data_IF_575510992964
#
_entry.id   IF_575510992964
#
_cell.length_a   1.000
_cell.length_b   1.000
_cell.length_c   1.000
_cell.angle_alpha   90.00
_cell.angle_beta   90.00
_cell.angle_gamma   90.00
#
_symmetry.space_group_name_H-M   'P 1'
#
loop_
_entity.id
_entity.type
_entity.pdbx_description
1 polymer ?
#
# COMPACT_ATOMS: atom_id res chain seq x y z
N UNK A 1 -21.98 -16.28 -4.51
CA UNK A 1 -23.43 -16.74 -4.07
C UNK A 1 -23.82 -16.48 -2.71
N UNK A 2 -23.50 -15.58 -1.73
CA UNK A 2 -23.41 -15.33 -0.35
C UNK A 2 -23.76 -13.77 -0.88
N UNK A 3 -22.82 -12.69 -1.28
CA UNK A 3 -22.92 -11.79 -1.68
C UNK A 3 -24.13 -11.42 -2.55
N UNK A 4 -24.99 -11.83 -3.21
CA UNK A 4 -26.02 -11.53 -4.47
C UNK A 4 -27.07 -11.80 -3.25
N UNK A 5 -27.50 -12.38 -2.99
CA UNK A 5 -29.50 -12.46 -2.17
C UNK A 5 -29.59 -12.17 -1.19
N UNK A 6 -29.11 -11.12 -0.18
CA UNK A 6 -29.01 -10.39 0.91
C UNK A 6 -28.45 -8.87 0.92
N UNK A 7 -27.67 -8.67 0.03
CA UNK A 7 -26.76 -7.71 0.23
C UNK A 7 -27.69 -6.34 0.19
N UNK A 8 -27.32 -5.37 0.84
CA UNK A 8 -27.72 -3.77 1.34
C UNK A 8 -26.71 -3.31 -0.28
N UNK A 9 -26.86 -2.80 -1.44
CA UNK A 9 -26.61 -1.90 -2.34
C UNK A 9 -26.53 -0.65 -2.31
N UNK A 10 -25.08 -0.20 -1.93
CA UNK A 10 -25.00 1.59 -2.15
C UNK A 10 -25.30 1.97 -3.42
N UNK A 11 -26.22 3.00 -2.95
CA UNK A 11 -26.64 3.20 -4.48
C UNK A 11 -25.69 4.45 -5.30
N UNK A 12 -24.65 4.90 -4.56
CA UNK A 12 -23.72 5.77 -4.81
C UNK A 12 -22.02 5.21 -5.01
N UNK A 13 -22.04 4.33 -4.11
CA UNK A 13 -20.76 3.46 -4.79
C UNK A 13 -20.66 1.63 -5.32
N UNK A 14 -21.94 1.88 -5.63
CA UNK A 14 -21.85 0.46 -6.39
C UNK A 14 -22.15 -0.87 -5.43
N UNK A 15 -21.20 -0.54 -3.77
CA UNK A 15 -20.95 -1.59 -3.18
C UNK A 15 -21.89 -2.11 -2.86
N UNK A 16 -22.23 -3.77 -2.30
CA UNK A 16 -22.57 -4.62 -2.02
C UNK A 16 -21.83 -5.31 -0.45
N UNK A 17 -23.49 -5.17 0.60
CA UNK A 17 -22.66 -5.29 1.81
C UNK A 17 -23.43 -6.30 2.29
N UNK A 18 -23.12 -7.34 3.31
CA UNK A 18 -23.98 -7.81 4.04
C UNK A 18 -23.22 -7.99 5.86
N UNK A 19 -24.11 -7.75 6.72
CA UNK A 19 -23.25 -8.27 7.94
C UNK A 19 -24.02 -9.19 8.53
N UNK A 20 -22.93 -10.24 9.13
CA UNK A 20 -23.85 -11.61 9.61
C UNK A 20 -23.39 -11.61 11.36
N UNK A 21 -24.37 -11.95 12.34
CA UNK A 21 -23.62 -12.43 13.52
C UNK A 21 -22.29 -12.65 13.58
N UNK A 22 -21.90 -12.61 14.42
CA UNK A 22 -20.00 -13.07 14.27
C UNK A 22 -20.06 -13.18 15.98
N UNK A 23 -19.00 -14.08 16.62
CA UNK A 23 -18.21 -14.60 17.75
C UNK A 23 -17.14 -15.27 17.75
N UNK A 24 -16.30 -13.95 18.70
CA UNK A 24 -14.70 -14.71 18.10
C UNK A 24 -14.35 -14.16 20.03
N UNK A 25 -13.15 -15.49 20.38
CA UNK A 25 -12.73 -15.57 22.14
C UNK A 25 -11.70 -14.71 21.93
N UNK A 26 -11.69 -13.04 23.31
CA UNK A 26 -10.46 -12.59 23.21
C UNK A 26 -9.98 -13.19 24.76
N UNK A 27 -8.62 -13.59 24.34
CA UNK A 27 -7.58 -14.16 25.56
C UNK A 27 -7.43 -12.73 26.58
N UNK A 28 -7.75 -13.17 27.44
CA UNK A 28 -7.53 -12.00 28.55
C UNK A 28 -6.94 -12.73 30.10
N UNK A 29 -6.09 -12.24 30.62
CA UNK A 29 -5.65 -12.67 31.98
C UNK A 29 -6.51 -13.20 32.90
N UNK A 30 -7.68 -13.37 33.00
CA UNK A 30 -8.76 -14.45 33.25
C UNK A 30 -9.35 -15.62 32.42
N UNK A 31 -8.71 -15.63 31.21
CA UNK A 31 -8.97 -16.71 30.30
C UNK A 31 -9.93 -16.30 29.16
N UNK A 32 -10.39 -16.77 28.11
CA UNK A 32 -11.06 -16.70 27.20
C UNK A 32 -12.68 -16.01 27.16
N UNK A 33 -12.56 -14.53 26.91
CA UNK A 33 -14.14 -14.22 26.82
C UNK A 33 -14.93 -14.20 25.00
N UNK A 34 -15.77 -14.87 25.30
CA UNK A 34 -16.66 -14.46 23.96
C UNK A 34 -17.25 -13.05 23.89
N UNK A 35 -16.76 -12.68 22.36
CA UNK A 35 -17.12 -11.26 22.22
C UNK A 35 -18.03 -10.92 21.36
N UNK A 36 -19.32 -10.58 20.98
CA UNK A 36 -20.06 -10.51 20.26
C UNK A 36 -19.84 -9.71 19.11
N UNK A 37 -19.98 -10.05 17.89
CA UNK A 37 -19.41 -9.48 16.65
C UNK A 37 -20.41 -9.08 15.41
N UNK A 38 -20.16 -8.41 14.20
CA UNK A 38 -20.59 -8.62 13.15
C UNK A 38 -19.71 -8.82 12.12
N UNK A 39 -19.70 -9.90 11.60
CA UNK A 39 -18.37 -9.96 10.24
C UNK A 39 -19.29 -9.29 8.93
N UNK A 40 -18.50 -8.50 8.21
CA UNK A 40 -19.32 -7.25 7.20
C UNK A 40 -18.35 -7.89 5.49
N UNK A 41 -19.08 -8.47 5.07
CA UNK A 41 -18.85 -8.65 3.85
C UNK A 41 -19.32 -7.85 2.74
N UNK A 42 -18.30 -7.49 2.04
CA UNK A 42 -18.16 -6.57 0.95
C UNK A 42 -18.15 -6.93 -0.45
N UNK A 43 -18.81 -6.27 -1.29
CA UNK A 43 -18.29 -6.68 -3.04
C UNK A 43 -18.29 -5.55 -3.73
N UNK A 44 -16.87 -4.84 -4.05
CA UNK A 44 -17.01 -3.59 -4.58
C UNK A 44 -16.80 -3.88 -6.19
N UNK A 45 -17.59 -3.60 -7.13
CA UNK A 45 -17.44 -4.12 -8.66
C UNK A 45 -16.23 -3.39 -9.49
N UNK A 46 -16.08 -1.95 -9.02
CA UNK A 46 -14.86 -1.44 -9.39
C UNK A 46 -13.62 -2.14 -8.89
N UNK A 47 -13.46 -2.36 -7.95
CA UNK A 47 -12.34 -3.03 -7.60
C UNK A 47 -12.38 -4.21 -8.09
N UNK A 48 -13.01 -4.99 -8.48
CA UNK A 48 -13.12 -6.13 -8.51
C UNK A 48 -12.71 -6.30 -10.24
N UNK A 49 -13.04 -5.16 -10.84
CA UNK A 49 -12.55 -5.14 -12.01
C UNK A 49 -10.95 -4.92 -12.36
N UNK A 50 -10.77 -3.80 -11.33
CA UNK A 50 -9.13 -3.20 -11.59
C UNK A 50 -8.26 -4.96 -10.78
N UNK A 51 -8.76 -5.11 -9.96
CA UNK A 51 -7.95 -6.25 -9.38
C UNK A 51 -7.94 -7.36 -10.51
N UNK A 52 -8.56 -7.70 -11.37
CA UNK A 52 -8.95 -8.57 -12.17
C UNK A 52 -8.27 -8.37 -13.61
N UNK A 53 -8.29 -6.86 -13.69
CA UNK A 53 -7.56 -6.67 -14.97
C UNK A 53 -6.17 -6.60 -14.64
N UNK A 54 -5.63 -6.11 -12.98
CA UNK A 54 -4.11 -6.38 -13.32
C UNK A 54 -3.57 -8.04 -12.96
N UNK A 55 -4.64 -8.68 -11.75
CA UNK A 55 -4.51 -10.12 -12.33
C UNK A 55 -4.06 -11.02 -14.00
N UNK A 56 -4.95 -10.46 -14.52
CA UNK A 56 -4.93 -11.20 -16.28
C UNK A 56 -3.55 -10.44 -16.44
N UNK A 57 -3.45 -9.34 -16.57
CA UNK A 57 -1.83 -8.69 -17.54
C UNK A 57 -0.91 -9.16 -16.75
N UNK A 58 -0.93 -9.48 -15.52
CA UNK A 58 0.50 -10.29 -14.69
C UNK A 58 0.58 -11.59 -15.47
N UNK A 59 -0.59 -11.98 -15.39
CA UNK A 59 -0.54 -13.72 -15.79
C UNK A 59 0.23 -13.85 -17.37
N UNK A 60 -0.54 -12.77 -18.08
CA UNK A 60 0.00 -13.12 -19.47
C UNK A 60 1.15 -12.53 -19.60
N UNK A 61 1.61 -11.45 -18.97
CA UNK A 61 2.95 -10.92 -19.38
C UNK A 61 4.05 -11.99 -19.00
N UNK A 62 3.87 -13.04 -17.52
CA UNK A 62 4.51 -13.59 -17.27
C UNK A 62 4.45 -15.51 -17.66
N UNK A 63 3.16 -15.33 -18.52
CA UNK A 63 3.28 -16.37 -19.60
C UNK A 63 3.68 -16.29 -20.51
N UNK A 64 4.23 -14.41 -21.41
CA UNK A 64 5.10 -14.51 -22.71
C UNK A 64 6.04 -14.71 -21.91
N UNK A 65 7.07 -13.75 -21.37
CA UNK A 65 8.53 -13.86 -21.17
C UNK A 65 9.19 -15.71 -20.38
N UNK A 66 8.02 -16.45 -20.18
CA UNK A 66 8.33 -17.73 -19.75
C UNK A 66 8.53 -18.63 -21.43
N UNK A 67 7.50 -18.26 -21.88
CA UNK A 67 7.10 -18.81 -23.68
C UNK A 67 8.57 -18.35 -24.11
N UNK A 68 9.04 -17.11 -24.21
CA UNK A 68 10.39 -16.90 -25.34
C UNK A 68 11.51 -17.23 -24.73
N UNK A 69 11.36 -17.63 -23.04
CA UNK A 69 12.50 -18.21 -22.54
C UNK A 69 12.48 -19.56 -23.09
N UNK A 70 11.75 -20.14 -23.05
CA UNK A 70 11.92 -21.61 -23.29
C UNK A 70 12.19 -21.71 -25.11
N UNK A 71 11.34 -20.71 -25.38
CA UNK A 71 11.58 -21.06 -27.32
C UNK A 71 13.59 -20.69 -27.33
N UNK A 72 13.89 -20.01 -26.57
CA UNK A 72 15.49 -19.80 -26.88
C UNK A 72 16.22 -20.59 -25.95
N UNK A 73 15.90 -21.86 -25.19
CA UNK A 73 16.08 -22.52 -25.39
C UNK A 73 16.25 -23.84 -25.86
N UNK A 74 15.18 -24.16 -26.84
CA UNK A 74 14.65 -24.94 -28.27
C UNK A 74 15.44 -24.46 -29.08
N UNK A 75 15.90 -22.98 -29.25
CA UNK A 75 16.32 -22.87 -30.66
C UNK A 75 17.93 -23.32 -30.03
N UNK A 76 18.46 -23.21 -29.04
CA UNK A 76 20.13 -23.42 -28.47
C UNK A 76 20.15 -24.89 -28.83
N UNK A 77 19.19 -26.10 -28.39
CA UNK A 77 18.92 -27.18 -28.42
C UNK A 77 18.99 -27.75 -29.93
N UNK A 78 18.10 -27.03 -30.64
CA UNK A 78 18.04 -27.28 -32.23
C UNK A 78 18.96 -26.92 -32.92
N UNK A 79 19.97 -25.49 -32.69
CA UNK A 79 21.25 -25.44 -33.12
C UNK A 79 22.54 -26.58 -32.41
N UNK A 80 22.29 -26.95 -31.46
CA UNK A 80 23.26 -27.65 -30.68
C UNK A 80 23.08 -29.62 -31.31
N UNK A 81 22.06 -29.75 -31.64
CA UNK A 81 21.55 -30.88 -32.52
C UNK A 81 22.01 -30.82 -34.16
N UNK A 82 21.97 -30.09 -34.79
CA UNK A 82 23.07 -29.80 -35.99
C UNK A 82 24.36 -29.79 -36.07
N UNK A 83 25.11 -28.86 -34.83
CA UNK A 83 25.98 -28.86 -34.07
C UNK A 83 26.80 -30.41 -33.66
N UNK A 84 26.47 -31.37 -33.34
CA UNK A 84 26.69 -32.31 -33.06
C UNK A 84 26.83 -33.81 -34.19
N UNK A 85 26.29 -33.07 -35.41
CA UNK A 85 25.61 -33.80 -36.48
C UNK A 85 26.79 -33.63 -37.51
N UNK A 86 27.20 -32.47 -37.36
CA UNK A 86 28.95 -31.90 -37.89
C UNK A 86 30.02 -32.56 -37.40
N UNK A 87 30.03 -32.51 -35.77
CA UNK A 87 30.88 -32.77 -35.16
C UNK A 87 31.21 -34.36 -34.81
N UNK A 88 30.04 -35.19 -35.30
CA UNK A 88 30.18 -36.60 -35.51
C UNK A 88 31.29 -37.27 -36.74
N UNK A 89 31.41 -36.69 -37.33
CA UNK A 89 32.23 -36.62 -38.56
C UNK A 89 33.99 -36.02 -38.26
N UNK A 90 33.70 -35.65 -37.05
CA UNK A 90 35.28 -35.71 -36.40
C UNK A 90 35.48 -35.98 -35.49
N UNK A 91 34.55 -37.11 -34.73
CA UNK A 91 35.21 -37.95 -33.89
C UNK A 91 34.37 -37.35 -32.15
N UNK A 92 34.44 -38.72 -31.70
CA UNK A 92 33.81 -38.72 -30.37
C UNK A 92 34.35 -37.37 -29.57
N UNK A 93 35.20 -37.16 -29.09
CA UNK A 93 36.00 -35.97 -28.45
C UNK A 93 35.12 -34.45 -28.54
N UNK A 94 35.22 -34.52 -30.19
CA UNK A 94 34.86 -33.14 -30.85
C UNK A 94 33.31 -32.79 -30.61
N UNK A 95 31.93 -34.26 -30.29
CA UNK A 95 30.70 -34.39 -29.96
C UNK A 95 31.23 -34.18 -28.54
N UNK A 96 31.34 -34.26 -27.42
CA UNK A 96 31.81 -34.57 -25.86
C UNK A 96 32.03 -33.01 -25.33
N UNK A 97 32.79 -31.55 -26.56
CA UNK A 97 32.80 -30.68 -26.29
C UNK A 97 31.97 -29.91 -26.88
N UNK A 98 31.34 -29.64 -27.95
CA UNK A 98 29.75 -29.18 -28.10
C UNK A 98 28.65 -29.40 -27.40
N UNK A 99 28.77 -30.69 -26.94
CA UNK A 99 27.23 -31.27 -25.78
C UNK A 99 27.82 -30.31 -24.59
N UNK A 100 28.84 -30.06 -23.76
CA UNK A 100 29.01 -29.50 -22.67
C UNK A 100 28.87 -27.96 -22.72
N UNK A 101 29.56 -27.22 -23.96
CA UNK A 101 29.01 -25.75 -24.45
C UNK A 101 28.24 -25.88 -24.57
N UNK A 102 27.00 -26.36 -25.13
CA UNK A 102 25.71 -26.34 -25.16
C UNK A 102 24.76 -26.14 -24.14
N UNK A 103 25.31 -27.13 -22.98
CA UNK A 103 24.45 -27.34 -21.35
C UNK A 103 24.87 -25.89 -20.75
N UNK A 104 26.11 -25.63 -20.92
CA UNK A 104 26.90 -24.38 -19.97
C UNK A 104 25.61 -23.09 -20.79
N UNK A 105 25.47 -22.94 -21.94
CA UNK A 105 24.51 -22.27 -22.79
C UNK A 105 23.37 -22.04 -22.43
N UNK A 106 22.66 -23.30 -22.27
CA UNK A 106 21.53 -23.74 -21.54
C UNK A 106 21.45 -23.48 -20.05
N UNK A 107 22.34 -23.68 -19.55
CA UNK A 107 22.11 -23.10 -17.95
C UNK A 107 22.32 -21.57 -17.94
N UNK A 108 23.31 -20.79 -18.75
CA UNK A 108 23.13 -19.63 -18.67
C UNK A 108 21.79 -18.77 -18.67
N UNK A 109 21.17 -19.44 -20.10
CA UNK A 109 19.73 -19.00 -20.33
C UNK A 109 18.51 -19.42 -19.57
N UNK A 110 18.72 -20.37 -18.72
CA UNK A 110 17.76 -20.55 -17.48
C UNK A 110 17.83 -19.46 -16.34
N UNK A 111 19.21 -19.43 -15.91
CA UNK A 111 19.50 -18.52 -15.38
C UNK A 111 19.12 -16.75 -15.12
N UNK A 112 19.10 -16.29 -16.72
CA UNK A 112 18.57 -15.27 -17.26
C UNK A 112 17.09 -15.14 -17.33
N UNK A 113 16.49 -16.65 -17.16
CA UNK A 113 14.61 -16.44 -17.36
C UNK A 113 14.41 -16.55 -15.85
N UNK A 114 15.20 -17.21 -15.64
CA UNK A 114 14.69 -16.97 -13.53
C UNK A 114 14.55 -15.74 -13.17
N UNK A 115 15.36 -14.84 -13.60
CA UNK A 115 15.35 -13.23 -13.10
C UNK A 115 14.62 -12.30 -14.11
N UNK A 116 13.50 -13.03 -15.41
CA UNK A 116 12.85 -12.03 -15.83
C UNK A 116 11.65 -11.57 -15.04
N UNK A 117 11.35 -12.44 -14.22
CA UNK A 117 9.72 -12.11 -13.42
C UNK A 117 10.24 -11.90 -11.83
N UNK A 118 10.66 -10.59 -11.19
CA UNK A 118 10.26 -10.48 -9.51
C UNK A 118 10.26 -11.73 -9.08
N UNK A 119 11.12 -12.32 -7.89
CA UNK A 119 10.64 -13.57 -7.22
C UNK A 119 9.23 -13.28 -6.57
N UNK A 120 8.95 -11.89 -5.87
CA UNK A 120 8.03 -12.26 -5.17
C UNK A 120 6.74 -12.09 -6.05
N UNK A 121 6.56 -11.58 -7.23
CA UNK A 121 5.54 -11.56 -8.00
C UNK A 121 5.28 -12.82 -8.66
N UNK A 122 6.32 -13.17 -9.68
CA UNK A 122 6.59 -15.16 -9.14
C UNK A 122 5.61 -15.98 -8.66
N UNK A 123 6.17 -15.79 -6.89
CA UNK A 123 5.53 -16.25 -6.04
C UNK A 123 3.50 -16.57 -6.04
N UNK A 124 3.41 -15.14 -6.87
CA UNK A 124 1.93 -15.00 -6.31
C UNK A 124 0.90 -15.23 -8.05
N UNK A 125 1.75 -15.33 -8.66
CA UNK A 125 1.31 -15.90 -10.03
C UNK A 125 1.27 -17.56 -10.59
N UNK A 126 2.61 -17.86 -10.16
CA UNK A 126 3.22 -19.21 -10.41
C UNK A 126 2.10 -20.64 -10.53
N UNK A 127 0.52 -20.42 -9.79
CA UNK A 127 0.02 -20.84 -9.46
C UNK A 127 -1.16 -21.27 -10.78
N UNK A 128 -1.25 -20.16 -11.40
CA UNK A 128 -1.65 -19.92 -12.71
C UNK A 128 -1.38 -20.71 -13.73
N UNK A 129 0.22 -20.47 -13.71
CA UNK A 129 0.63 -21.17 -14.97
C UNK A 129 1.18 -22.77 -14.60
N UNK A 130 1.00 -23.28 -15.56
CA UNK A 130 1.65 -24.63 -15.78
C UNK A 130 2.82 -25.11 -16.98
N UNK A 131 4.10 -25.54 -16.43
CA UNK A 131 4.61 -26.13 -17.75
C UNK A 131 4.60 -27.59 -18.43
N UNK A 132 4.51 -27.63 -19.54
CA UNK A 132 4.25 -28.97 -20.21
C UNK A 132 5.50 -29.27 -21.02
N UNK A 133 6.22 -30.21 -20.07
CA UNK A 133 7.70 -30.25 -20.53
C UNK A 133 7.45 -31.47 -21.52
N UNK A 134 6.24 -31.71 -22.21
CA UNK A 134 6.06 -32.81 -23.42
C UNK A 134 6.13 -32.01 -24.27
N UNK A 135 5.47 -31.24 -24.43
CA UNK A 135 4.99 -30.20 -25.83
C UNK A 135 5.87 -30.08 -26.86
N UNK A 136 5.50 -30.35 -28.14
CA UNK A 136 5.81 -30.57 -28.85
C UNK A 136 6.63 -29.33 -29.44
N UNK A 137 7.37 -28.96 -30.85
CA UNK A 137 8.16 -27.66 -31.12
C UNK A 137 7.20 -26.66 -31.32
N UNK A 138 6.41 -26.78 -32.13
CA UNK A 138 5.32 -25.92 -32.06
C UNK A 138 4.00 -25.08 -31.04
N UNK A 139 4.17 -26.33 -30.15
CA UNK A 139 3.28 -25.73 -28.76
C UNK A 139 3.83 -25.04 -27.71
N UNK A 140 3.14 -24.29 -27.20
CA UNK A 140 3.87 -23.42 -26.09
C UNK A 140 3.97 -24.42 -24.81
N UNK A 141 5.22 -24.11 -24.19
CA UNK A 141 6.16 -24.98 -23.07
C UNK A 141 5.16 -24.42 -21.99
N UNK A 142 4.75 -23.65 -21.90
CA UNK A 142 3.81 -22.52 -20.39
C UNK A 142 2.10 -22.13 -20.88
N UNK A 143 1.44 -22.30 -19.85
CA UNK A 143 -0.20 -22.62 -20.56
C UNK A 143 -0.70 -22.25 -19.08
N UNK A 144 -1.80 -21.77 -18.92
CA UNK A 144 -2.86 -20.95 -18.37
C UNK A 144 -3.57 -22.09 -17.93
N UNK A 145 -3.44 -22.19 -16.07
CA UNK A 145 -4.62 -23.03 -15.72
C UNK A 145 -6.15 -22.29 -15.25
N UNK A 146 -6.72 -22.19 -16.58
CA UNK A 146 -8.37 -21.52 -16.76
C UNK A 146 -9.03 -21.63 -15.86
N UNK A 147 -9.06 -22.81 -14.48
CA UNK A 147 -9.95 -23.20 -13.61
C UNK A 147 -9.73 -22.24 -12.24
N UNK A 148 -8.17 -22.73 -11.94
CA UNK A 148 -7.42 -21.79 -10.80
C UNK A 148 -7.74 -20.23 -11.02
N UNK A 149 -7.39 -19.74 -12.25
CA UNK A 149 -7.80 -18.46 -12.45
C UNK A 149 -9.05 -17.81 -12.08
N UNK A 150 -9.99 -18.62 -12.70
CA UNK A 150 -11.29 -18.35 -12.86
C UNK A 150 -11.84 -18.16 -11.27
N UNK A 151 -11.49 -18.94 -10.47
CA UNK A 151 -11.76 -19.22 -9.36
C UNK A 151 -10.90 -18.14 -8.19
N UNK A 152 -9.72 -17.65 -8.47
CA UNK A 152 -9.27 -16.63 -8.01
C UNK A 152 -10.02 -15.13 -8.33
N UNK A 153 -10.93 -14.94 -9.71
CA UNK A 153 -11.45 -13.84 -10.25
C UNK A 153 -12.45 -13.90 -9.32
N UNK A 154 -13.00 -14.66 -9.04
CA UNK A 154 -14.29 -14.60 -8.39
C UNK A 154 -14.60 -13.60 -6.84
N UNK A 155 -13.27 -13.85 -6.26
CA UNK A 155 -12.74 -13.03 -5.03
C UNK A 155 -12.41 -11.85 -5.06
N UNK A 156 -11.79 -11.71 -6.22
CA UNK A 156 -11.76 -10.12 -6.61
C UNK A 156 -12.88 -9.17 -6.40
N UNK A 157 -12.50 -8.20 -5.55
CA UNK A 157 -13.13 -6.70 -4.57
C UNK A 157 -13.70 -7.32 -3.66
N UNK A 158 -13.78 -8.94 -3.35
CA UNK A 158 -14.08 -9.21 -1.83
C UNK A 158 -13.28 -8.60 -0.94
N UNK A 159 -14.18 -8.11 0.61
CA UNK A 159 -13.70 -7.42 1.52
C UNK A 159 -14.36 -8.14 2.65
N UNK A 160 -13.60 -8.41 3.12
CA UNK A 160 -14.75 -9.04 4.79
C UNK A 160 -14.14 -7.92 6.46
N UNK A 161 -14.59 -7.68 6.67
CA UNK A 161 -14.68 -6.54 8.15
C UNK A 161 -15.01 -7.18 9.24
N UNK A 162 -14.28 -7.35 10.10
CA UNK A 162 -15.24 -7.59 12.01
C UNK A 162 -15.64 -6.64 12.49
N UNK A 163 -16.30 -6.47 13.14
CA UNK A 163 -16.25 -5.11 14.20
C UNK A 163 -17.17 -6.06 14.96
N UNK A 164 -16.74 -5.49 17.00
CA UNK A 164 -17.84 -6.08 17.65
C UNK A 164 -18.45 -4.47 18.07
N UNK A 165 -18.29 -3.34 17.49
CA UNK A 165 -19.07 -2.25 17.64
C UNK A 165 -20.36 -1.56 16.75
N UNK A 166 -19.84 -2.40 15.48
CA UNK A 166 -21.05 -1.30 14.49
C UNK A 166 -21.35 -2.49 13.76
N UNK A 167 -23.20 -2.77 13.95
CA UNK A 167 -23.95 -3.90 12.91
C UNK A 167 -24.15 -2.79 11.53
N UNK A 168 -24.14 -2.10 11.17
CA UNK A 168 -24.17 -1.50 9.88
C UNK A 168 -23.30 -1.45 8.92
N UNK A 169 -23.08 -1.90 8.14
CA UNK A 169 -22.05 -2.32 7.27
C UNK A 169 -21.20 -1.59 6.42
N UNK A 170 -22.41 -0.06 5.94
CA UNK A 170 -21.84 0.78 5.43
C UNK A 170 -21.22 1.88 6.83
N UNK A 171 -21.82 1.57 7.61
CA UNK A 171 -20.94 2.55 8.75
C UNK A 171 -19.25 1.98 9.03
N UNK A 172 -19.35 0.60 9.37
CA UNK A 172 -18.28 -0.29 9.24
C UNK A 172 -16.98 0.08 8.16
N UNK A 173 -17.53 0.30 6.76
CA UNK A 173 -17.07 0.65 5.79
C UNK A 173 -16.06 1.75 6.04
N UNK A 174 -16.91 2.68 5.99
CA UNK A 174 -16.89 4.03 6.70
C UNK A 174 -16.30 4.49 7.67
N UNK A 175 -15.70 3.92 8.87
CA UNK A 175 -15.04 3.71 9.68
C UNK A 175 -13.55 3.15 9.43
N UNK A 176 -13.91 1.99 8.92
CA UNK A 176 -12.29 1.20 8.08
C UNK A 176 -11.93 1.58 7.43
N UNK A 177 -11.92 2.73 6.55
CA UNK A 177 -11.38 3.50 5.31
C UNK A 177 -10.97 4.67 6.04
N UNK A 178 -11.19 5.54 7.40
CA UNK A 178 -10.65 6.24 8.30
C UNK A 178 -9.34 5.42 8.60
N UNK A 179 -9.03 3.67 8.84
CA UNK A 179 -7.82 4.01 9.11
C UNK A 179 -6.74 4.78 8.56
N UNK A 180 -6.39 4.57 7.15
CA UNK A 180 -5.47 5.06 6.06
C UNK A 180 -4.67 6.32 6.48
N UNK A 181 -6.16 7.11 7.80
CA UNK A 181 -5.45 8.79 8.13
C UNK A 181 -4.33 8.52 9.17
N UNK A 182 -4.57 7.12 10.23
CA UNK A 182 -4.05 7.02 11.61
C UNK A 182 -2.67 6.22 10.86
N UNK A 183 -2.31 5.87 9.29
CA UNK A 183 -1.52 5.35 8.82
C UNK A 183 -0.82 6.17 8.38
N UNK A 184 -1.47 6.93 7.76
CA UNK A 184 -0.40 8.56 7.40
C UNK A 184 0.12 9.54 8.51
N UNK A 185 -0.58 9.34 9.79
CA UNK A 185 -0.21 9.97 11.17
C UNK A 185 0.67 9.19 11.50
N UNK A 186 0.86 7.93 11.56
CA UNK A 186 2.15 7.18 12.08
C UNK A 186 3.10 7.31 10.93
N UNK A 187 3.01 7.40 9.90
CA UNK A 187 4.25 7.86 8.54
C UNK A 187 4.62 8.83 8.79
N UNK A 188 3.44 10.35 8.83
CA UNK A 188 4.12 11.13 8.90
C UNK A 188 5.17 11.59 10.01
N UNK A 189 4.71 10.69 11.73
CA UNK A 189 5.54 10.24 13.10
C UNK A 189 7.02 10.29 12.98
N UNK A 190 6.96 9.33 12.02
CA UNK A 190 8.13 7.81 11.62
C UNK A 190 9.03 8.96 10.88
N UNK A 191 8.57 9.67 9.69
CA UNK A 191 9.39 10.11 9.08
C UNK A 191 9.58 11.75 8.99
N UNK A 192 8.41 12.29 9.24
CA UNK A 192 9.00 13.71 9.29
C UNK A 192 8.72 14.26 10.80
N UNK A 193 8.40 13.51 11.99
CA UNK A 193 9.35 14.25 13.37
C UNK A 193 10.44 13.06 13.80
N UNK A 194 11.13 11.97 12.73
CA UNK A 194 12.05 11.65 13.38
C UNK A 194 11.81 10.13 14.51
N UNK A 195 10.24 10.10 14.41
CA UNK A 195 10.27 8.92 15.75
C UNK A 195 10.63 7.29 15.75
N UNK A 196 11.55 7.31 14.60
CA UNK A 196 11.72 6.02 14.18
C UNK A 196 13.66 5.92 15.33
N UNK A 197 13.93 7.26 15.50
CA UNK A 197 15.11 6.85 16.57
C UNK A 197 14.71 6.39 17.64
N UNK A 198 14.70 5.85 18.43
CA UNK A 198 14.67 5.64 19.93
C UNK A 198 15.73 4.24 20.32
N UNK A 199 16.48 5.60 20.85
CA UNK A 199 18.11 5.41 21.51
C UNK A 199 17.83 6.01 23.11
N UNK A 200 17.34 5.18 23.64
CA UNK A 200 16.99 5.87 25.13
C UNK A 200 16.77 5.03 25.95
N UNK A 201 17.01 5.08 27.27
CA UNK A 201 16.23 4.52 28.55
C UNK A 201 14.64 4.14 28.02
N UNK A 202 14.27 3.03 29.02
CA UNK A 202 12.82 3.06 28.85
C UNK A 202 11.81 4.27 29.41
N UNK A 203 12.28 4.73 30.52
CA UNK A 203 11.79 6.11 30.64
C UNK A 203 11.95 7.05 29.79
N UNK A 204 12.62 7.63 29.30
CA UNK A 204 13.15 8.18 27.77
C UNK A 204 12.30 8.31 26.79
N UNK A 205 12.56 6.85 26.43
CA UNK A 205 11.35 6.10 25.45
C UNK A 205 9.55 6.43 25.48
N UNK A 206 9.08 6.41 27.14
CA UNK A 206 7.56 6.88 27.44
C UNK A 206 7.62 8.01 27.03
N UNK A 207 8.96 8.92 27.50
CA UNK A 207 8.42 10.45 27.67
C UNK A 207 8.44 10.76 25.50
N UNK A 208 9.22 10.26 25.15
CA UNK A 208 9.43 10.72 24.09
C UNK A 208 8.40 10.46 23.12
N UNK A 209 7.83 9.32 23.72
CA UNK A 209 6.40 8.73 22.57
C UNK A 209 4.64 9.51 23.00
N UNK A 210 5.35 9.93 24.49
CA UNK A 210 3.86 10.95 24.78
C UNK A 210 4.18 12.67 23.94
N UNK A 211 5.53 13.00 24.37
CA UNK A 211 5.30 14.16 23.27
C UNK A 211 5.08 13.99 21.96
N UNK A 212 5.49 12.96 21.49
CA UNK A 212 5.14 12.40 19.85
C UNK A 212 3.36 11.99 19.19
N UNK A 213 2.82 11.80 20.40
CA UNK A 213 1.40 11.53 20.54
C UNK A 213 0.95 13.18 20.61
N UNK A 214 1.14 13.70 21.40
CA UNK A 214 0.56 14.69 21.42
C UNK A 214 0.92 15.55 20.45
N UNK A 215 1.77 15.80 19.95
CA UNK A 215 2.15 16.63 18.38
C UNK A 215 1.56 16.29 17.25
N UNK A 216 1.05 14.76 17.48
CA UNK A 216 0.72 13.73 16.38
C UNK A 216 -0.98 14.67 16.40
N UNK A 217 -1.62 14.91 17.69
CA UNK A 217 -3.10 14.79 17.98
C UNK A 217 -3.14 16.30 17.77
N UNK A 218 -2.05 17.39 17.56
CA UNK A 218 -2.09 18.52 17.59
C UNK A 218 -2.00 19.21 16.51
N UNK A 219 -1.08 18.53 15.58
CA UNK A 219 -1.27 18.11 13.75
C UNK A 219 -2.62 17.48 13.25
N UNK A 220 -3.39 17.05 13.82
CA UNK A 220 -4.52 16.19 13.38
C UNK A 220 -5.25 17.24 13.55
N UNK A 221 -5.85 17.59 14.41
CA UNK A 221 -6.74 19.20 14.99
C UNK A 221 -6.15 19.73 13.86
N UNK A 222 -5.13 20.73 13.97
CA UNK A 222 -4.42 21.57 12.99
C UNK A 222 -5.41 21.31 11.23
N UNK A 223 -5.09 19.76 10.75
CA UNK A 223 -5.43 19.70 10.20
C UNK A 223 -7.22 19.55 9.26
N UNK A 224 -7.90 18.91 10.27
CA UNK A 224 -8.75 18.73 10.44
C UNK A 224 -9.52 20.46 10.86
N UNK A 225 -9.18 21.12 11.06
CA UNK A 225 -9.74 22.72 10.91
C UNK A 225 -9.84 23.68 9.83
N UNK A 226 -7.83 23.64 9.38
CA UNK A 226 -7.96 23.70 7.96
C UNK A 226 -8.76 23.49 6.76
N UNK A 227 -9.04 21.91 7.26
CA UNK A 227 -9.81 21.42 5.99
C UNK A 227 -11.66 21.93 6.02
N UNK A 228 -12.19 22.34 7.66
CA UNK A 228 -13.04 22.76 7.76
C UNK A 228 -13.46 24.38 7.07
N UNK A 229 -12.17 24.90 7.37
CA UNK A 229 -12.21 26.23 7.18
C UNK A 229 -11.90 26.39 6.01
N UNK A 230 -11.36 25.52 4.69
CA UNK A 230 -11.18 25.42 3.41
C UNK A 230 -12.04 25.42 3.17
N UNK A 231 -13.07 24.27 3.10
CA UNK A 231 -14.62 23.67 2.64
C UNK A 231 -15.51 25.30 2.68
N UNK A 232 -15.74 25.96 3.39
CA UNK A 232 -16.08 27.14 3.91
C UNK A 232 -15.41 28.43 2.80
N UNK A 233 -14.37 28.64 3.36
CA UNK A 233 -13.62 29.61 2.32
C UNK A 233 -12.05 29.25 1.43
N UNK A 234 -12.56 28.54 0.23
CA UNK A 234 -12.01 28.43 -0.61
C UNK A 234 -10.38 28.80 -0.95
N UNK A 235 -10.95 30.16 -1.21
CA UNK A 235 -9.77 31.42 -0.97
C UNK A 235 -8.32 31.07 -0.13
N UNK A 236 -8.78 30.47 0.88
CA UNK A 236 -7.76 29.96 1.94
C UNK A 236 -7.07 28.62 1.77
N UNK A 237 -5.71 28.20 1.33
CA UNK A 237 -5.18 27.46 0.49
C UNK A 237 -4.06 27.22 1.98
N UNK A 238 -3.68 26.09 2.31
CA UNK A 238 -2.87 25.59 2.79
C UNK A 238 -1.48 25.40 1.56
N UNK A 239 -0.23 25.85 2.14
CA UNK A 239 0.57 26.14 1.79
C UNK A 239 1.28 24.88 1.09
N UNK A 240 1.32 24.45 -0.42
CA UNK A 240 1.66 23.10 -0.89
C UNK A 240 0.89 22.40 -0.66
N UNK A 241 -0.28 22.35 0.38
CA UNK A 241 -1.07 20.82 0.67
C UNK A 241 -0.41 20.57 1.77
N UNK A 242 0.78 21.15 2.52
CA UNK A 242 1.65 20.49 3.52
C UNK A 242 1.61 21.01 5.00
N UNK A 243 0.83 20.67 5.76
CA UNK A 243 0.90 20.69 7.36
C UNK A 243 2.42 21.79 7.66
N UNK A 244 4.10 20.89 7.23
CA UNK A 244 4.73 21.07 7.10
C UNK A 244 5.56 22.38 6.70
N UNK A 245 4.82 22.77 5.24
CA UNK A 245 5.35 24.12 5.31
C UNK A 245 4.30 25.45 5.56
N UNK A 246 3.51 24.85 6.39
CA UNK A 246 2.09 25.65 7.09
C UNK A 246 2.80 26.03 8.87
N UNK A 247 3.48 25.01 9.07
CA UNK A 247 3.97 25.56 10.12
C UNK A 247 5.34 26.47 9.93
N UNK A 248 6.14 26.24 9.14
CA UNK A 248 7.70 26.55 8.64
C UNK A 248 7.16 28.20 8.80
N UNK A 249 6.08 28.22 7.90
CA UNK A 249 5.70 29.72 7.89
C UNK A 249 5.23 30.49 8.40
N UNK A 250 4.72 30.11 10.16
CA UNK A 250 4.17 30.24 11.13
C UNK A 250 5.29 30.89 11.52
N UNK A 251 6.45 29.98 11.84
CA UNK A 251 7.53 29.92 12.52
C UNK A 251 8.16 31.25 11.85
N UNK A 252 7.98 32.25 10.92
CA UNK A 252 8.54 33.33 11.04
C UNK A 252 7.89 35.22 11.31
N UNK A 253 6.68 34.68 12.52
CA UNK A 253 6.22 35.60 12.96
C UNK A 253 6.96 35.86 14.31
N UNK A 254 7.14 36.99 14.12
CA UNK A 254 8.25 37.47 15.30
C UNK A 254 6.76 37.95 16.41
N UNK A 255 8.09 37.48 18.10
CA UNK A 255 7.08 38.41 18.88
C UNK A 255 8.63 38.77 19.51
N UNK A 256 8.41 40.44 19.86
CA UNK A 256 9.18 41.19 20.66
C UNK A 256 9.32 41.02 22.34
N UNK A 257 10.34 40.90 23.35
CA UNK A 257 9.68 41.12 24.37
C UNK A 257 9.88 43.02 24.89
N UNK A 258 8.69 43.27 25.47
CA UNK A 258 8.35 44.34 25.88
C UNK A 258 9.09 45.29 26.66
N UNK A 259 10.06 46.19 27.17
CA UNK A 259 11.11 46.61 27.70
C UNK A 259 10.38 46.59 28.94
N UNK A 260 9.40 47.61 29.04
CA UNK A 260 8.86 48.12 30.31
C UNK A 260 7.75 47.09 31.08
N UNK A 261 7.34 46.50 30.37
CA UNK A 261 5.85 45.13 30.72
C UNK A 261 5.87 43.93 30.57
N UNK A 262 7.08 43.41 31.14
CA UNK A 262 6.93 41.81 30.94
C UNK A 262 6.74 41.07 30.11
N UNK A 263 6.16 41.50 29.10
CA UNK A 263 5.40 40.81 28.16
C UNK A 263 5.72 40.96 26.32
N UNK A 264 5.42 39.95 25.44
CA UNK A 264 5.80 39.78 24.68
C UNK A 264 4.93 40.71 23.38
N UNK A 265 5.11 41.09 22.64
CA UNK A 265 4.06 41.92 21.69
C UNK A 265 4.28 41.01 20.43
N UNK A 266 3.51 40.75 19.92
CA UNK A 266 3.03 40.59 18.62
C UNK A 266 3.64 41.50 17.30
N UNK A 267 5.17 41.08 16.84
CA UNK A 267 5.37 42.19 15.78
C UNK A 267 4.70 42.04 14.50
N UNK A 268 4.88 43.43 13.34
CA UNK A 268 3.62 43.41 12.56
C UNK A 268 3.37 42.04 11.17
N UNK A 269 2.43 41.38 11.22
CA UNK A 269 1.99 40.32 10.64
C UNK A 269 1.51 40.79 9.12
N UNK A 270 2.22 39.92 8.60
CA UNK A 270 1.87 39.73 7.26
C UNK A 270 0.73 39.66 6.85
N UNK A 271 0.11 39.94 5.86
CA UNK A 271 -1.15 39.33 5.09
C UNK A 271 -1.14 37.60 5.31
N UNK A 272 -0.16 37.18 4.42
CA UNK A 272 -0.25 35.74 4.10
C UNK A 272 0.08 34.99 5.59
N UNK A 273 0.61 35.37 6.44
CA UNK A 273 0.98 35.23 8.11
C UNK A 273 -0.77 34.96 8.71
N UNK A 274 -1.71 35.89 8.32
CA UNK A 274 -2.94 35.94 8.77
C UNK A 274 -4.32 35.46 8.08
N UNK A 275 -4.00 34.86 6.78
CA UNK A 275 -4.43 34.18 5.97
C UNK A 275 -4.22 32.68 6.41
N UNK A 276 -2.94 32.37 7.00
CA UNK A 276 -3.03 31.36 7.22
C UNK A 276 -3.22 31.22 8.89
N UNK A 277 -3.49 31.89 9.75
CA UNK A 277 -4.37 31.96 11.11
C UNK A 277 -5.72 31.60 10.70
N UNK A 278 -6.42 32.46 9.80
CA UNK A 278 -7.36 32.43 9.33
C UNK A 278 -8.08 30.73 8.72
N UNK A 279 -7.22 29.98 8.27
CA UNK A 279 -7.16 28.51 8.02
C UNK A 279 -7.08 28.13 9.12
N UNK A 280 -6.69 28.03 9.83
CA UNK A 280 -6.58 27.41 11.48
C UNK A 280 -7.48 28.10 12.20
N UNK A 281 -8.82 29.07 12.28
CA UNK A 281 -9.84 29.41 12.96
C UNK A 281 -9.37 30.60 13.79
N UNK A 282 -8.69 31.27 13.43
CA UNK A 282 -7.68 32.19 14.24
C UNK A 282 -7.75 33.77 13.48
N UNK A 283 -8.57 34.11 13.83
CA UNK A 283 -9.43 35.51 13.35
C UNK A 283 -8.88 36.63 13.72
N UNK A 284 -8.68 36.81 15.40
CA UNK A 284 -8.02 37.50 16.04
C UNK A 284 -6.92 37.56 16.48
N UNK A 285 -6.02 38.35 16.45
CA UNK A 285 -4.48 38.26 17.09
C UNK A 285 -4.58 39.11 18.25
N UNK A 286 -3.84 38.42 18.98
CA UNK A 286 -3.83 39.30 20.63
C UNK A 286 -2.69 40.34 20.16
N UNK A 287 -2.52 41.41 20.85
CA UNK A 287 -1.39 42.61 20.92
C UNK A 287 -0.10 41.91 21.58
N UNK A 288 -0.40 41.68 22.65
CA UNK A 288 0.03 40.85 23.48
C UNK A 288 -0.27 39.63 23.76
N UNK A 289 0.92 38.62 23.22
CA UNK A 289 1.00 37.00 23.21
C UNK A 289 1.50 36.32 24.65
N UNK A 290 2.43 36.58 25.42
CA UNK A 290 2.28 36.52 26.73
C UNK A 290 3.12 37.34 27.56
N UNK A 291 2.43 37.18 29.19
CA UNK A 291 3.30 38.25 30.41
C UNK A 291 3.22 36.95 31.18
N UNK A 292 4.64 37.37 31.71
CA UNK A 292 5.54 36.41 32.71
C UNK A 292 4.89 37.34 33.56
N UNK A 293 4.31 36.49 34.91
CA UNK A 293 3.90 36.55 36.12
C UNK A 293 5.13 36.86 37.04
#
# INVERSE_FOLDING_TARGET
ALCDSIAHKDPVLGISAIAVPDEWKENTDAGPIPVKAYLHLYRDPVMAELQTNELYRDVLKALELKNEGAAKIRQIESETLKSIEKAAQKGEAAVKKVKSSAAELVRKQEEQNSKLIDPVQWKKIKRFLYENRRAKDDEPVWSIKFDELKEAVEFKGCQAIRSNAESNPFVALKLYRQRHIIEQGFNQLKNEVGGSRFEATEAAYRGKLFVYTLAQALRMSMLSKAREVHAVHPELKMPEESMRKLITQLQCMQAYKHRTTNAFVLGTVAKRHRDLLALLGITKLPKTVFRFS
#
